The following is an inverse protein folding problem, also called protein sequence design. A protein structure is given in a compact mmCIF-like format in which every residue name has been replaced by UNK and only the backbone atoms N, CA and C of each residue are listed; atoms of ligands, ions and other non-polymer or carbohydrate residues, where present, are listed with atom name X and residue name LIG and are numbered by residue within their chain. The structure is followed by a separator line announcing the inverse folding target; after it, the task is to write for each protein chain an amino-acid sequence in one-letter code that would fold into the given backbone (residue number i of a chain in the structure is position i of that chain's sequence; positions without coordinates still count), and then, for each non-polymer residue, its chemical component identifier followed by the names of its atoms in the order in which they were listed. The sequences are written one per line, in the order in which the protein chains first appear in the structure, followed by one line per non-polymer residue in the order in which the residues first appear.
data_IF_331803728673
#
_entry.id   IF_331803728673
#
_cell.length_a   1.000
_cell.length_b   1.000
_cell.length_c   1.000
_cell.angle_alpha   90.00
_cell.angle_beta   90.00
_cell.angle_gamma   90.00
#
_symmetry.space_group_name_H-M   'P 1'
#
loop_
_entity.id
_entity.type
_entity.pdbx_description
1 polymer ?
#
# COMPACT_ATOMS: atom_id res chain seq x y z
N UNK A 1 11.45 39.46 -5.67
CA UNK A 1 11.18 37.39 -5.27
C UNK A 1 9.97 37.89 -4.41
N UNK A 2 9.12 37.29 -4.85
CA UNK A 2 7.87 37.31 -4.13
C UNK A 2 8.07 35.75 -3.18
N UNK A 3 7.42 35.78 -1.72
CA UNK A 3 7.16 34.94 -0.89
C UNK A 3 6.27 34.31 -1.40
N UNK A 4 5.27 33.05 -1.23
CA UNK A 4 4.47 32.43 -1.35
C UNK A 4 3.76 32.47 0.04
N UNK A 5 2.49 31.91 -0.57
CA UNK A 5 1.22 31.97 1.02
C UNK A 5 1.74 30.85 1.49
N UNK A 6 0.95 31.14 3.26
CA UNK A 6 1.40 30.02 3.79
C UNK A 6 0.69 28.78 3.75
N UNK A 7 1.46 27.32 3.83
CA UNK A 7 0.93 26.50 3.24
C UNK A 7 0.54 25.87 4.63
N UNK A 8 -0.62 25.00 4.98
CA UNK A 8 -1.49 24.25 5.89
C UNK A 8 -0.47 22.73 6.07
N UNK A 9 -0.14 22.30 7.33
CA UNK A 9 -0.21 21.45 7.59
C UNK A 9 -1.32 20.56 7.89
N UNK A 10 -1.65 19.28 7.08
CA UNK A 10 -2.12 18.54 7.46
C UNK A 10 -2.32 17.30 7.58
N UNK A 11 -3.24 16.87 8.61
CA UNK A 11 -2.96 15.23 8.07
C UNK A 11 -4.24 14.21 7.89
N UNK A 12 -3.87 13.19 8.08
CA UNK A 12 -5.07 12.09 7.58
C UNK A 12 -4.94 10.55 7.98
N UNK A 13 -5.63 10.04 8.25
CA UNK A 13 -5.76 8.74 8.48
C UNK A 13 -6.38 8.15 7.55
N UNK A 14 -6.71 6.96 6.83
CA UNK A 14 -6.82 5.88 6.15
C UNK A 14 -6.89 4.61 6.54
N UNK A 15 -8.32 4.11 7.30
CA UNK A 15 -8.40 2.93 7.65
C UNK A 15 -9.33 2.01 6.95
N UNK A 16 -8.92 0.46 6.43
CA UNK A 16 -9.70 -0.21 6.11
C UNK A 16 -9.89 -1.63 6.49
N UNK A 17 -10.59 -2.41 6.71
CA UNK A 17 -11.25 -3.74 6.81
C UNK A 17 -11.60 -4.67 6.30
N UNK A 18 -10.98 -6.39 5.99
CA UNK A 18 -11.45 -7.00 4.44
C UNK A 18 -11.40 -8.07 5.41
N UNK A 19 -12.29 -9.02 5.09
CA UNK A 19 -12.14 -10.55 5.35
C UNK A 19 -11.40 -11.13 3.92
N UNK A 20 -10.94 -12.12 4.13
CA UNK A 20 -9.94 -12.37 3.21
C UNK A 20 -10.73 -14.45 3.18
N UNK A 21 -11.32 -14.53 1.78
CA UNK A 21 -11.17 -16.74 2.05
C UNK A 21 -10.28 -17.21 1.76
N UNK A 22 -8.61 -16.18 1.98
CA UNK A 22 -7.75 -17.45 1.83
C UNK A 22 -6.98 -17.01 3.00
N UNK A 23 -5.18 -17.99 3.28
CA UNK A 23 -4.34 -18.49 3.80
C UNK A 23 -3.93 -17.36 4.37
N UNK A 24 -3.12 -17.24 5.65
CA UNK A 24 -2.31 -15.86 5.97
C UNK A 24 -1.24 -15.57 5.15
N UNK A 25 -0.58 -16.95 4.56
CA UNK A 25 0.45 -17.28 3.88
C UNK A 25 -0.08 -16.33 2.44
N UNK A 26 -0.94 -16.76 2.00
CA UNK A 26 -1.73 -16.52 0.54
C UNK A 26 -1.83 -15.01 0.15
N UNK A 27 -2.28 -14.25 1.73
CA UNK A 27 -2.87 -12.99 1.88
C UNK A 27 -1.27 -11.85 1.73
N UNK A 28 -0.26 -12.39 2.28
CA UNK A 28 0.83 -11.81 2.24
C UNK A 28 1.14 -11.64 1.63
N UNK A 29 1.93 -13.17 0.74
CA UNK A 29 2.24 -13.14 -0.66
C UNK A 29 1.79 -12.14 -1.27
N UNK A 30 0.65 -12.49 -1.24
CA UNK A 30 -0.12 -11.09 -2.32
C UNK A 30 0.00 -9.62 -2.08
N UNK A 31 -0.35 -9.59 -0.60
CA UNK A 31 0.28 -7.89 -0.40
C UNK A 31 1.37 -7.90 -1.18
N UNK A 32 2.42 -8.62 -0.84
CA UNK A 32 4.37 -8.11 -1.67
C UNK A 32 4.01 -7.95 -3.38
N UNK A 33 3.47 -8.86 -3.62
CA UNK A 33 3.19 -8.62 -5.35
C UNK A 33 2.40 -7.29 -5.62
N UNK A 34 1.54 -7.30 -4.77
CA UNK A 34 0.47 -6.02 -4.96
C UNK A 34 1.50 -4.49 -5.18
N UNK A 35 1.96 -4.55 -4.01
CA UNK A 35 2.66 -3.38 -3.86
C UNK A 35 4.24 -3.56 -4.70
N UNK A 36 4.48 -4.82 -4.76
CA UNK A 36 6.02 -4.66 -5.89
C UNK A 36 5.66 -4.57 -7.42
N UNK A 37 5.78 -5.94 -8.23
CA UNK A 37 5.65 -5.83 -9.64
C UNK A 37 4.22 -5.79 -10.26
N UNK A 38 2.90 -6.03 -9.68
CA UNK A 38 1.55 -5.93 -9.72
C UNK A 38 0.99 -4.65 -9.23
N UNK A 39 1.37 -3.78 -8.92
CA UNK A 39 0.82 -2.29 -8.40
C UNK A 39 0.41 -1.71 -9.60
N UNK A 40 -0.81 -1.18 -9.58
CA UNK A 40 -1.23 -0.59 -10.82
C UNK A 40 -2.30 0.75 -10.25
N UNK A 41 -2.73 1.70 -10.86
CA UNK A 41 -3.57 2.43 -10.58
C UNK A 41 -5.02 2.51 -10.42
N UNK A 42 -6.01 2.99 -10.13
CA UNK A 42 -7.75 2.55 -9.95
C UNK A 42 -8.03 2.08 -11.46
N UNK A 43 -7.35 2.39 -12.82
CA UNK A 43 -7.65 2.75 -14.14
C UNK A 43 -7.22 1.43 -14.76
N UNK A 44 -6.38 0.75 -13.77
CA UNK A 44 -5.68 -0.57 -13.92
C UNK A 44 -4.73 -0.50 -14.85
N UNK A 45 -3.80 1.15 -15.03
CA UNK A 45 -3.06 1.03 -15.66
C UNK A 45 -1.58 0.58 -14.50
N UNK A 46 -0.48 -0.11 -15.05
CA UNK A 46 0.51 -0.59 -14.44
C UNK A 46 1.62 0.33 -13.70
N UNK A 47 1.57 0.42 -12.84
CA UNK A 47 2.48 0.67 -11.80
C UNK A 47 3.54 -0.02 -10.94
N UNK A 48 4.26 -0.89 -12.04
CA UNK A 48 5.26 -1.69 -11.53
C UNK A 48 6.34 -0.98 -10.34
N UNK A 49 6.71 -1.63 -8.86
CA UNK A 49 6.91 -0.97 -8.12
C UNK A 49 7.98 -2.37 -7.94
N UNK A 50 9.44 -1.98 -7.15
CA UNK A 50 10.03 -2.93 -6.51
C UNK A 50 10.01 -2.16 -4.87
N UNK A 51 9.72 -3.74 -4.56
CA UNK A 51 9.87 -3.32 -2.83
C UNK A 51 11.07 -4.98 -2.38
N UNK A 52 11.54 -4.40 -1.80
CA UNK A 52 12.92 -4.95 -0.38
C UNK A 52 12.07 -5.57 0.04
N UNK A 53 11.64 -6.79 0.23
CA UNK A 53 10.88 -7.49 1.45
C UNK A 53 11.94 -7.70 3.01
N UNK A 54 12.69 -6.68 3.66
CA UNK A 54 13.33 -6.89 4.53
C UNK A 54 13.47 -5.47 5.24
N UNK A 55 13.36 -5.36 6.58
CA UNK A 55 13.88 -4.48 7.21
C UNK A 55 14.92 -2.92 6.94
N UNK A 56 14.17 -1.76 6.75
CA UNK A 56 15.20 -1.11 5.97
C UNK A 56 15.58 -1.37 4.60
N UNK A 57 14.07 -2.38 3.74
CA UNK A 57 14.32 -2.33 2.11
C UNK A 57 13.66 -1.45 1.98
N UNK A 58 14.15 -1.02 0.72
CA UNK A 58 13.29 -0.34 -0.47
C UNK A 58 12.03 -0.06 -0.90
N UNK A 59 11.16 0.82 -1.04
CA UNK A 59 10.05 0.84 -1.99
C UNK A 59 10.07 1.85 -2.60
N UNK A 60 10.50 1.61 -4.13
CA UNK A 60 10.28 2.68 -5.11
C UNK A 60 10.00 1.98 -6.45
N UNK A 61 9.71 3.01 -7.34
CA UNK A 61 9.28 2.96 -8.84
C UNK A 61 11.18 3.12 -9.55
N UNK A 62 11.35 2.21 -10.17
CA UNK A 62 12.46 1.74 -11.08
C UNK A 62 12.05 2.57 -12.64
N UNK A 63 12.87 3.47 -13.22
CA UNK A 63 12.43 4.02 -14.73
C UNK A 63 13.41 3.76 -15.53
N UNK A 64 14.42 2.87 -15.11
CA UNK A 64 15.55 3.12 -15.71
C UNK A 64 16.48 4.21 -15.77
N UNK A 65 17.76 3.64 -16.16
CA UNK A 65 18.89 4.83 -16.38
C UNK A 65 18.80 5.84 -14.86
N UNK A 66 18.78 5.17 -13.66
CA UNK A 66 18.91 5.65 -12.65
C UNK A 66 17.61 6.52 -12.30
N UNK A 67 16.20 6.60 -13.03
CA UNK A 67 15.65 7.45 -12.98
C UNK A 67 14.54 6.27 -12.19
N UNK A 68 13.62 7.52 -11.05
CA UNK A 68 12.35 7.12 -10.90
C UNK A 68 11.92 7.30 -9.80
N UNK A 69 11.25 6.69 -8.79
CA UNK A 69 10.60 7.28 -7.80
C UNK A 69 10.56 6.79 -6.56
N UNK A 70 11.10 7.43 -5.43
CA UNK A 70 11.50 6.58 -3.85
C UNK A 70 9.81 7.17 -2.95
N UNK A 71 9.39 5.66 -2.85
CA UNK A 71 8.30 5.92 -1.64
C UNK A 71 8.33 5.61 -0.23
N UNK A 72 9.23 4.62 -0.32
CA UNK A 72 9.54 4.32 1.42
C UNK A 72 10.65 3.35 1.78
N UNK A 73 11.03 3.08 2.81
CA UNK A 73 11.05 2.42 3.30
C UNK A 73 10.48 1.54 4.05
N UNK A 74 10.81 -0.26 4.43
CA UNK A 74 10.18 -1.19 5.04
C UNK A 74 10.75 -0.73 6.50
N UNK A 75 9.77 -0.51 7.59
CA UNK A 75 10.08 0.00 8.81
C UNK A 75 10.10 -1.23 9.66
N UNK A 76 8.87 -2.14 9.41
CA UNK A 76 8.74 -3.37 10.30
C UNK A 76 8.20 -4.90 8.92
N UNK A 77 8.96 -5.66 9.03
CA UNK A 77 8.27 -7.02 8.62
C UNK A 77 8.13 -8.24 9.48
N UNK A 78 7.33 -8.61 9.20
CA UNK A 78 6.71 -10.08 10.01
C UNK A 78 5.93 -10.84 9.34
N UNK A 79 7.09 -12.00 8.54
CA UNK A 79 5.73 -12.72 7.98
C UNK A 79 5.37 -13.59 8.46
N UNK A 80 3.89 -13.77 8.35
CA UNK A 80 2.96 -13.38 7.64
C UNK A 80 1.85 -12.64 8.10
N UNK A 81 2.16 -11.73 8.87
CA UNK A 81 1.44 -11.29 10.25
C UNK A 81 1.29 -9.62 9.54
N UNK A 82 3.03 -9.16 9.65
CA UNK A 82 2.60 -7.95 9.19
C UNK A 82 3.85 -6.94 8.48
N UNK A 83 3.18 -6.03 7.69
CA UNK A 83 3.89 -4.91 6.75
C UNK A 83 3.96 -4.15 6.79
N UNK A 84 4.94 -2.83 7.18
CA UNK A 84 4.69 -1.28 8.15
C UNK A 84 6.33 -0.96 6.87
N UNK A 85 5.90 0.05 6.06
CA UNK A 85 6.49 1.40 5.50
C UNK A 85 5.92 2.48 6.11
N UNK A 86 7.82 3.50 5.62
CA UNK A 86 7.57 4.63 5.99
C UNK A 86 7.88 5.34 5.02
N UNK A 87 7.54 6.78 4.28
CA UNK A 87 8.16 7.49 3.59
C UNK A 87 7.18 8.21 2.45
N UNK A 88 7.74 9.33 1.59
CA UNK A 88 6.67 10.01 1.46
C UNK A 88 5.44 9.37 0.38
N UNK A 89 5.97 8.58 0.07
CA UNK A 89 5.22 7.07 -0.89
C UNK A 89 5.11 8.18 -2.16
N UNK A 90 3.29 8.30 -2.78
CA UNK A 90 3.54 9.04 -4.09
C UNK A 90 3.20 10.44 -3.86
N UNK A 91 3.44 11.00 -2.65
CA UNK A 91 3.72 12.35 -2.63
C UNK A 91 4.69 13.00 -3.36
N UNK A 92 4.65 14.28 -3.99
CA UNK A 92 5.58 15.23 -4.17
C UNK A 92 5.80 16.53 -3.79
N UNK A 93 5.18 16.28 -2.51
CA UNK A 93 5.41 17.75 -1.89
C UNK A 93 5.83 16.77 -0.10
N UNK A 94 6.34 17.82 0.65
CA UNK A 94 6.74 17.70 2.17
C UNK A 94 5.54 16.63 3.15
N UNK A 95 5.63 15.78 2.78
CA UNK A 95 5.20 14.81 3.76
C UNK A 95 5.54 13.27 4.05
N UNK A 96 5.12 13.20 5.43
CA UNK A 96 5.87 11.43 5.78
C UNK A 96 4.54 10.73 6.39
N UNK A 97 4.40 9.72 5.82
CA UNK A 97 3.75 8.44 5.84
C UNK A 97 3.71 7.27 7.04
N UNK A 98 3.12 6.96 7.21
CA UNK A 98 3.38 5.63 7.52
C UNK A 98 2.08 4.57 7.10
N UNK A 99 2.69 3.45 6.66
CA UNK A 99 1.39 2.57 6.05
C UNK A 99 1.78 0.91 6.55
N UNK A 100 0.27 0.27 6.71
CA UNK A 100 0.73 -0.84 7.98
C UNK A 100 -0.28 -1.89 7.53
N UNK A 101 -0.06 -3.15 6.83
CA UNK A 101 -1.08 -4.19 6.58
C UNK A 101 -0.43 -5.12 8.28
N UNK A 102 -1.67 -5.68 8.85
CA UNK A 102 -1.58 -6.76 9.21
C UNK A 102 -2.88 -7.55 8.96
N UNK A 103 -2.47 -8.89 9.35
CA UNK A 103 -3.07 -10.13 9.20
C UNK A 103 -3.46 -10.50 10.37
N UNK A 104 -4.53 -11.09 10.67
CA UNK A 104 -4.63 -12.15 11.43
C UNK A 104 -5.66 -13.32 11.14
N UNK A 105 -5.83 -14.58 11.11
CA UNK A 105 -6.21 -15.89 11.38
C UNK A 105 -7.20 -15.73 12.14
N UNK A 106 -8.36 -15.93 11.39
CA UNK A 106 -9.70 -16.16 12.13
C UNK A 106 -10.78 -17.21 11.63
N UNK A 107 -11.00 -18.01 11.84
CA UNK A 107 -10.98 -19.73 11.17
C UNK A 107 -11.37 -20.04 9.84
N UNK A 108 -10.40 -20.09 9.48
CA UNK A 108 -9.93 -20.19 8.19
C UNK A 108 -9.96 -19.27 7.06
N UNK A 109 -10.04 -17.81 7.28
CA UNK A 109 -10.01 -16.62 7.12
C UNK A 109 -8.65 -15.96 7.44
N UNK A 110 -8.95 -14.53 6.33
CA UNK A 110 -7.65 -13.50 6.82
C UNK A 110 -8.19 -12.45 7.14
N UNK A 111 -8.29 -11.97 8.42
CA UNK A 111 -8.86 -10.45 8.57
C UNK A 111 -7.29 -9.69 7.88
N UNK A 112 -7.52 -8.96 7.10
CA UNK A 112 -6.39 -7.59 6.96
C UNK A 112 -6.79 -6.12 7.42
N UNK A 113 -6.26 -5.94 8.03
CA UNK A 113 -6.53 -4.22 8.87
C UNK A 113 -5.02 -3.33 8.20
N UNK A 114 -5.36 -2.58 6.91
CA UNK A 114 -4.85 -1.54 6.68
C UNK A 114 -5.02 -0.26 7.41
N UNK A 115 -3.93 0.48 7.56
CA UNK A 115 -3.99 1.87 7.77
C UNK A 115 -3.06 2.58 7.34
N UNK A 116 -2.89 3.93 7.03
CA UNK A 116 -1.98 4.98 5.68
C UNK A 116 -2.15 6.27 7.00
N UNK A 117 -1.19 6.23 7.71
CA UNK A 117 -1.23 8.04 8.54
C UNK A 117 -0.42 9.18 7.52
N UNK A 118 -0.68 9.85 7.77
CA UNK A 118 -0.13 10.73 6.92
C UNK A 118 0.42 12.19 7.48
N UNK A 119 1.10 12.82 7.81
CA UNK A 119 1.03 14.58 8.10
C UNK A 119 2.17 15.43 7.29
N UNK A 120 1.84 16.32 6.81
CA UNK A 120 2.57 17.42 5.83
C UNK A 120 1.93 18.84 5.47
N UNK A 121 2.50 18.97 4.39
CA UNK A 121 1.61 19.99 3.38
C UNK A 121 1.24 19.85 2.32
N UNK A 122 0.03 19.02 2.55
CA UNK A 122 -0.67 18.05 1.87
C UNK A 122 -1.96 18.77 1.13
N UNK A 123 -2.00 18.69 0.05
CA UNK A 123 -3.56 19.57 -0.28
C UNK A 123 -4.67 19.25 -0.19
N UNK A 124 -5.34 19.82 -0.34
CA UNK A 124 -6.90 19.23 0.21
C UNK A 124 -7.26 18.34 -0.34
N UNK A 125 -6.97 18.42 -2.08
CA UNK A 125 -7.57 17.60 -2.72
C UNK A 125 -7.24 15.51 -2.77
N UNK A 126 -5.80 15.44 -1.99
CA UNK A 126 -5.26 14.22 -1.99
C UNK A 126 -6.24 13.81 -1.06
N UNK A 127 -7.00 14.59 -0.14
CA UNK A 127 -7.45 14.06 1.37
C UNK A 127 -9.04 13.84 0.83
N UNK A 128 -9.27 14.71 -0.43
CA UNK A 128 -10.88 14.53 -0.66
C UNK A 128 -11.03 14.20 -1.81
N UNK A 129 -12.30 14.13 -2.28
CA UNK A 129 -12.59 13.81 -3.79
C UNK A 129 -12.53 12.75 -4.22
N UNK A 130 -12.93 12.59 -5.58
CA UNK A 130 -13.25 11.14 -5.76
C UNK A 130 -11.40 10.75 -6.66
N UNK A 131 -10.25 11.34 -7.13
CA UNK A 131 -9.29 11.31 -6.69
C UNK A 131 -8.19 10.93 -5.48
N UNK A 132 -8.91 10.67 -4.19
CA UNK A 132 -8.58 11.03 -2.51
C UNK A 132 -7.27 9.95 -2.82
N UNK A 133 -6.49 9.93 -1.61
CA UNK A 133 -5.99 9.09 -1.41
C UNK A 133 -6.90 7.26 -0.48
N UNK A 134 -7.75 7.87 -0.32
CA UNK A 134 -9.18 6.89 0.15
C UNK A 134 -9.55 5.73 -0.38
N UNK A 135 -9.86 6.86 -2.19
CA UNK A 135 -10.26 5.79 -3.00
C UNK A 135 -9.19 4.88 -3.38
N UNK A 136 -7.89 5.23 -3.95
CA UNK A 136 -6.84 4.67 -4.35
C UNK A 136 -6.59 3.35 -3.08
N UNK A 137 -6.46 3.37 -1.99
CA UNK A 137 -6.18 2.52 -1.38
C UNK A 137 -7.56 1.51 -1.07
N UNK A 138 -8.67 1.79 -1.61
CA UNK A 138 -10.04 0.79 -1.35
C UNK A 138 -9.93 0.18 -2.79
N UNK A 139 -8.81 0.53 -3.66
CA UNK A 139 -8.82 0.00 -5.15
C UNK A 139 -8.10 -1.53 -4.63
N UNK A 140 -7.27 -0.76 -3.97
CA UNK A 140 -5.43 -1.60 -3.69
C UNK A 140 -5.79 -2.93 -2.92
N UNK A 141 -6.25 -2.54 -1.73
CA UNK A 141 -6.75 -3.46 -1.21
C UNK A 141 -8.06 -4.47 -1.65
N UNK A 142 -8.90 -3.96 -2.32
CA UNK A 142 -9.88 -4.94 -3.14
C UNK A 142 -9.19 -5.52 -4.04
N UNK A 143 -8.11 -5.33 -4.45
CA UNK A 143 -7.11 -6.37 -5.55
C UNK A 143 -6.87 -7.03 -4.74
N UNK A 144 -6.00 -6.73 -3.59
CA UNK A 144 -5.60 -7.90 -2.43
C UNK A 144 -6.55 -8.81 -2.51
N UNK A 145 -7.45 -9.04 -2.41
CA UNK A 145 -8.32 -9.79 -1.45
C UNK A 145 -8.86 -10.56 -3.01
N UNK A 146 -9.27 -10.10 -4.28
CA UNK A 146 -9.60 -10.80 -5.21
C UNK A 146 -8.66 -11.76 -5.80
N UNK A 147 -7.05 -11.03 -5.68
CA UNK A 147 -6.51 -11.82 -5.82
C UNK A 147 -5.66 -13.36 -5.00
N UNK A 148 -5.99 -13.08 -3.64
CA UNK A 148 -5.61 -13.58 -2.68
C UNK A 148 -6.71 -14.69 -2.72
N UNK A 149 -8.06 -14.76 -3.02
CA UNK A 149 -8.80 -15.65 -2.83
C UNK A 149 -9.18 -16.40 -4.03
N UNK A 150 -8.58 -15.46 -5.29
CA UNK A 150 -8.27 -16.55 -6.68
C UNK A 150 -7.26 -17.51 -6.16
N UNK A 151 -5.92 -16.92 -6.01
CA UNK A 151 -5.08 -18.32 -5.74
C UNK A 151 -5.07 -19.11 -4.61
N UNK A 152 -6.03 -18.64 -3.62
CA UNK A 152 -6.39 -19.89 -2.45
C UNK A 152 -7.36 -20.86 -3.36
N UNK A 153 -8.32 -20.46 -4.17
CA UNK A 153 -9.26 -21.33 -5.38
C UNK A 153 -8.68 -21.89 -6.33
N UNK A 154 -7.41 -21.53 -6.34
CA UNK A 154 -6.99 -22.21 -7.95
C UNK A 154 -5.78 -23.19 -7.01
N UNK A 155 -5.06 -23.12 -5.92
CA UNK A 155 -4.31 -24.03 -5.18
C UNK A 155 -5.07 -25.24 -4.78
N UNK A 156 -6.69 -24.79 -4.09
CA UNK A 156 -7.39 -25.96 -3.30
C UNK A 156 -7.98 -27.06 -4.54
N UNK A 157 -7.83 -26.07 -5.63
CA UNK A 157 -8.48 -27.19 -6.75
C UNK A 157 -7.41 -28.08 -7.46
N UNK A 158 -6.23 -28.29 -6.84
CA UNK A 158 -5.30 -29.06 -7.12
C UNK A 158 -4.95 -30.23 -6.51
N UNK A 159 -5.60 -30.68 -5.53
CA UNK A 159 -5.73 -31.59 -5.02
C UNK A 159 -5.78 -33.38 -5.20
#
# INVERSE_FOLDING_TARGET
MAVSAEQEVRSFEVVKEEKIAASVEVVFETILEQMGPYNETPDGTSLAMKLEAWPGGRWYRDLGKDSGHFWGHVQAIKPPTLLEICGPLFMSFPAISNVQYRLTEEGGLTRLKFVHRAMGLIPSEVIEGERSVHNGWSYIVRRIRERAEGRQNADGGKK
#
